data_IF_805964871314
#
_entry.id   IF_805964871314
#
_cell.length_a   1.000
_cell.length_b   1.000
_cell.length_c   1.000
_cell.angle_alpha   90.00
_cell.angle_beta   90.00
_cell.angle_gamma   90.00
#
_symmetry.space_group_name_H-M   'P 1'
#
loop_
_entity.id
_entity.type
_entity.pdbx_description
1 polymer ?
#
# COMPACT_ATOMS: atom_id res chain seq x y z
N UNK A 1 2.93 -4.03 9.56
CA UNK A 1 1.99 -4.63 9.01
C UNK A 1 1.27 -5.78 9.86
N UNK A 2 1.79 -6.39 10.87
CA UNK A 2 1.41 -7.58 11.53
C UNK A 2 -0.56 -6.71 12.30
N UNK A 3 0.15 -5.99 12.88
CA UNK A 3 -1.20 -4.97 13.31
C UNK A 3 -2.43 -4.71 12.85
N UNK A 4 -1.82 -4.31 11.10
CA UNK A 4 -2.99 -3.98 10.26
C UNK A 4 -3.45 -5.21 9.06
N UNK A 5 -2.54 -6.40 9.53
CA UNK A 5 -3.56 -7.61 9.32
C UNK A 5 -4.58 -8.35 10.30
N UNK A 6 -4.14 -8.16 11.61
CA UNK A 6 -4.86 -8.16 12.86
C UNK A 6 -6.16 -7.19 12.38
N UNK A 7 -6.19 -6.16 11.91
CA UNK A 7 -7.35 -5.00 11.96
C UNK A 7 -7.91 -5.69 10.83
N UNK A 8 -7.48 -5.99 9.38
CA UNK A 8 -8.22 -5.85 8.21
C UNK A 8 -8.54 -7.46 8.47
N UNK A 9 -8.36 -8.62 9.50
CA UNK A 9 -9.14 -9.95 9.78
C UNK A 9 -9.99 -9.60 10.56
N UNK A 10 -10.15 -8.07 11.24
CA UNK A 10 -11.38 -8.00 12.10
C UNK A 10 -12.45 -7.45 11.35
N UNK A 11 -11.85 -7.06 9.92
CA UNK A 11 -13.00 -6.54 8.93
C UNK A 11 -13.44 -7.89 7.99
N UNK A 12 -13.06 -9.09 8.31
CA UNK A 12 -13.63 -10.45 7.30
C UNK A 12 -12.69 -10.24 5.96
N UNK A 13 -11.54 -9.56 5.95
CA UNK A 13 -10.46 -10.01 5.13
C UNK A 13 -9.15 -10.53 5.72
N UNK A 14 -9.13 -11.68 4.88
CA UNK A 14 -8.39 -12.95 4.69
C UNK A 14 -6.65 -11.90 4.62
N UNK A 15 -5.66 -11.27 5.14
CA UNK A 15 -4.64 -10.57 4.79
C UNK A 15 -3.59 -12.13 4.35
N UNK A 16 -2.80 -12.61 3.31
CA UNK A 16 -1.61 -13.05 2.90
C UNK A 16 -0.48 -12.49 3.16
N UNK A 17 0.27 -12.26 4.07
CA UNK A 17 1.75 -11.82 4.12
C UNK A 17 2.85 -13.07 3.95
N UNK A 18 3.81 -12.15 2.90
CA UNK A 18 4.90 -13.00 2.45
C UNK A 18 6.07 -12.40 2.86
N UNK A 19 7.20 -12.99 2.61
CA UNK A 19 8.38 -12.19 2.81
C UNK A 19 9.17 -12.10 1.38
N UNK A 20 9.48 -10.90 0.89
CA UNK A 20 10.64 -10.83 -0.15
C UNK A 20 11.58 -11.17 -0.18
N UNK A 21 12.28 -11.76 -1.41
CA UNK A 21 14.21 -12.68 -1.18
C UNK A 21 14.82 -12.15 0.12
N UNK A 22 14.88 -10.75 -0.13
CA UNK A 22 15.89 -9.91 1.04
C UNK A 22 15.55 -9.92 2.15
N UNK A 23 14.05 -9.90 2.78
CA UNK A 23 13.55 -10.17 4.08
C UNK A 23 14.36 -11.62 4.34
N UNK A 24 14.10 -12.81 3.45
CA UNK A 24 13.81 -14.05 3.41
C UNK A 24 15.87 -14.48 3.90
N UNK A 25 16.17 -13.67 3.28
CA UNK A 25 17.65 -13.62 3.44
C UNK A 25 18.20 -12.44 4.33
N UNK A 26 17.53 -11.96 5.21
CA UNK A 26 17.75 -10.82 5.80
C UNK A 26 17.58 -11.71 7.62
N UNK A 27 16.41 -12.58 7.57
CA UNK A 27 16.07 -13.07 8.49
C UNK A 27 17.26 -14.69 8.92
N UNK A 28 18.05 -15.38 7.67
CA UNK A 28 18.24 -16.41 7.91
C UNK A 28 19.68 -15.84 7.78
N UNK A 29 20.29 -15.13 7.89
CA UNK A 29 21.71 -14.49 8.29
C UNK A 29 21.59 -13.93 9.52
N UNK A 30 20.15 -13.67 10.21
CA UNK A 30 20.30 -12.61 11.23
C UNK A 30 21.02 -11.16 10.85
N UNK A 31 20.79 -10.51 9.59
CA UNK A 31 21.44 -9.54 8.86
C UNK A 31 20.60 -8.60 7.99
N UNK A 32 20.44 -7.16 8.40
CA UNK A 32 19.48 -5.57 8.03
C UNK A 32 20.29 -6.44 6.33
N UNK A 33 19.82 -6.08 5.33
CA UNK A 33 19.76 -5.94 3.84
C UNK A 33 19.09 -4.76 3.15
N UNK A 34 19.69 -4.24 1.91
CA UNK A 34 18.92 -3.19 1.56
C UNK A 34 17.96 -4.27 0.98
N UNK A 35 16.86 -3.41 0.59
CA UNK A 35 15.78 -4.30 -0.40
C UNK A 35 16.41 -4.51 -1.91
N UNK A 36 15.96 -5.81 -2.44
CA UNK A 36 15.92 -6.34 -4.02
C UNK A 36 15.93 -4.97 -5.05
N UNK A 37 16.99 -5.08 -5.81
CA UNK A 37 16.13 -4.59 -6.92
C UNK A 37 14.89 -4.70 -7.64
N UNK A 38 13.84 -3.64 -8.22
CA UNK A 38 12.46 -3.64 -8.42
C UNK A 38 12.61 -4.77 -9.14
N UNK A 39 12.88 -4.98 -10.62
CA UNK A 39 12.38 -6.12 -10.95
C UNK A 39 11.97 -7.35 -10.34
N UNK A 40 13.28 -7.91 -9.55
CA UNK A 40 13.24 -9.17 -8.45
C UNK A 40 11.58 -9.08 -7.52
N UNK A 41 11.51 -8.21 -6.96
CA UNK A 41 10.36 -7.86 -5.98
C UNK A 41 9.19 -7.72 -6.73
N UNK A 42 9.20 -7.09 -8.40
CA UNK A 42 8.11 -7.79 -9.27
C UNK A 42 7.60 -8.98 -9.43
N UNK A 43 8.90 -9.87 -9.76
CA UNK A 43 8.87 -11.28 -10.06
C UNK A 43 8.53 -12.05 -8.80
N UNK A 44 9.13 -11.96 -7.73
CA UNK A 44 8.30 -12.59 -6.42
C UNK A 44 6.97 -12.27 -6.19
N UNK A 45 6.33 -11.03 -6.21
CA UNK A 45 5.06 -10.68 -5.68
C UNK A 45 4.34 -11.45 -7.12
N UNK A 46 4.35 -11.64 -8.13
CA UNK A 46 3.79 -11.93 -8.96
C UNK A 46 4.03 -14.00 -8.93
N UNK A 47 5.22 -14.17 -8.46
CA UNK A 47 5.37 -15.72 -8.12
C UNK A 47 4.30 -15.86 -6.83
N UNK A 48 4.05 -15.03 -5.69
CA UNK A 48 2.88 -15.44 -4.85
C UNK A 48 1.25 -15.50 -5.04
N UNK A 49 1.06 -13.82 -5.96
CA UNK A 49 -0.23 -14.24 -6.67
C UNK A 49 -0.49 -15.44 -7.08
N UNK A 50 0.27 -15.93 -8.16
CA UNK A 50 0.30 -17.29 -9.16
C UNK A 50 -0.17 -18.44 -8.35
N UNK A 51 0.12 -18.70 -6.78
CA UNK A 51 0.43 -19.60 -5.97
C UNK A 51 -0.54 -19.58 -5.20
N UNK A 52 -1.22 -18.43 -5.06
CA UNK A 52 -3.01 -18.44 -4.41
C UNK A 52 -3.79 -19.19 -5.08
N UNK A 53 -5.03 -20.08 -4.61
CA UNK A 53 -6.15 -20.21 -4.90
C UNK A 53 -6.59 -18.98 -5.30
N UNK A 54 -7.84 -18.97 -6.55
CA UNK A 54 -8.35 -17.94 -7.62
C UNK A 54 -10.02 -18.13 -6.86
N UNK A 55 -10.36 -18.72 -5.50
CA UNK A 55 -11.97 -19.18 -5.21
C UNK A 55 -12.61 -17.64 -4.27
N UNK A 56 -11.92 -16.61 -4.14
CA UNK A 56 -11.91 -15.52 -3.86
C UNK A 56 -11.64 -14.43 -4.58
N UNK A 57 -12.54 -13.50 -4.20
CA UNK A 57 -11.93 -12.31 -4.70
C UNK A 57 -10.63 -11.79 -4.15
N UNK A 58 -9.52 -11.53 -5.45
CA UNK A 58 -8.19 -11.28 -4.23
C UNK A 58 -7.77 -9.33 -4.98
N UNK A 59 -6.80 -9.14 -3.88
CA UNK A 59 -6.34 -7.54 -3.85
C UNK A 59 -4.85 -7.82 -3.94
N UNK A 60 -4.23 -6.59 -4.51
CA UNK A 60 -2.90 -6.58 -4.07
C UNK A 60 -2.32 -5.56 -2.93
N UNK A 61 -1.94 -5.84 -1.77
CA UNK A 61 -2.03 -4.76 -1.26
C UNK A 61 -0.30 -4.87 0.09
N UNK A 62 0.14 -3.83 0.23
CA UNK A 62 1.32 -3.52 0.32
C UNK A 62 1.72 -2.17 1.09
N UNK A 63 2.66 -1.84 2.02
CA UNK A 63 3.34 -0.86 2.65
C UNK A 63 4.48 -0.22 2.02
N UNK A 64 4.03 1.27 1.68
CA UNK A 64 5.65 1.90 1.17
C UNK A 64 6.34 1.19 0.17
N UNK A 65 7.38 0.48 0.19
CA UNK A 65 7.82 -0.30 -0.95
C UNK A 65 7.00 -1.43 -1.45
N UNK A 66 6.08 -1.91 -0.90
CA UNK A 66 5.55 -3.66 -1.00
C UNK A 66 4.37 -2.94 -1.51
N UNK A 67 4.19 -1.12 -1.26
CA UNK A 67 2.90 -0.60 -2.36
C UNK A 67 3.36 -0.04 -3.08
N UNK A 68 4.30 0.25 -3.58
CA UNK A 68 4.60 0.63 -4.77
C UNK A 68 4.48 -0.47 -5.75
N UNK A 69 5.73 -1.91 -5.48
CA UNK A 69 5.75 -2.92 -6.07
C UNK A 69 4.00 -3.14 -6.55
N UNK A 70 3.03 -3.40 -5.37
CA UNK A 70 1.37 -4.13 -6.07
C UNK A 70 1.16 -2.71 -6.79
N UNK A 71 1.23 -1.54 -6.95
CA UNK A 71 0.75 -0.95 -7.85
C UNK A 71 0.83 -0.70 -9.15
N UNK A 72 2.27 -1.25 -9.37
CA UNK A 72 2.74 -1.39 -10.67
C UNK A 72 2.21 -2.58 -11.42
N UNK A 73 1.96 -4.08 -10.59
CA UNK A 73 1.31 -4.88 -11.46
C UNK A 73 -0.16 -5.02 -11.22
N UNK A 74 -0.92 -4.21 -10.75
CA UNK A 74 -2.63 -3.78 -11.26
C UNK A 74 -3.12 -4.09 -12.70
N UNK A 75 -2.75 -3.41 -13.66
CA UNK A 75 -3.12 -4.00 -14.87
C UNK A 75 -2.54 -4.88 -15.42
N UNK A 76 -0.94 -5.25 -15.06
CA UNK A 76 -0.61 -6.53 -15.44
C UNK A 76 -1.72 -7.83 -15.14
N UNK A 77 -1.69 -8.09 -13.80
CA UNK A 77 -2.69 -8.62 -13.40
C UNK A 77 -3.73 -8.60 -13.25
N UNK A 78 -4.63 -7.62 -13.95
CA UNK A 78 -5.78 -7.10 -13.56
C UNK A 78 -6.66 -7.37 -11.99
N UNK A 79 -6.06 -7.37 -11.37
CA UNK A 79 -6.15 -6.93 -10.04
C UNK A 79 -6.39 -5.78 -9.34
N UNK A 80 -7.23 -5.38 -9.03
CA UNK A 80 -7.67 -4.22 -7.99
C UNK A 80 -6.31 -4.32 -6.53
N UNK A 81 -5.90 -3.02 -5.71
CA UNK A 81 -5.23 -2.69 -5.02
C UNK A 81 -5.07 -1.58 -4.28
N UNK A 82 -4.56 -2.00 -3.15
CA UNK A 82 -4.27 -1.15 -1.65
C UNK A 82 -2.67 -0.55 -1.06
N UNK A 83 -2.21 0.01 -1.39
CA UNK A 83 -1.47 0.78 -0.81
C UNK A 83 -1.05 1.69 0.03
N UNK A 84 -0.60 1.44 1.32
CA UNK A 84 -0.61 1.91 2.89
C UNK A 84 0.90 2.87 2.80
N UNK A 85 0.62 3.96 2.31
CA UNK A 85 2.04 5.05 2.79
C UNK A 85 2.82 4.62 1.41
N UNK A 86 2.14 4.91 0.73
CA UNK A 86 2.76 5.38 -0.58
C UNK A 86 4.11 6.16 -1.08
N UNK A 87 4.92 5.97 -1.58
CA UNK A 87 6.47 6.74 -1.28
C UNK A 87 6.52 7.22 -2.96
N UNK A 88 5.44 8.53 -2.85
CA UNK A 88 5.15 8.94 -3.82
C UNK A 88 6.42 9.72 -4.70
N UNK A 89 7.15 10.32 -3.64
CA UNK A 89 9.02 10.73 -4.45
C UNK A 89 9.82 10.35 -2.94
N UNK A 90 11.31 9.69 -3.28
CA UNK A 90 12.25 9.65 -2.30
C UNK A 90 11.85 11.10 -1.56
N UNK A 91 12.61 10.77 0.21
CA UNK A 91 12.83 11.93 0.89
C UNK A 91 13.93 12.69 0.67
N UNK A 92 13.56 13.96 0.58
CA UNK A 92 14.18 15.15 -0.12
C UNK A 92 14.52 15.74 -1.59
N UNK A 93 13.76 14.61 -2.13
CA UNK A 93 13.52 14.28 -3.84
C UNK A 93 12.23 14.66 -4.39
N UNK A 94 11.06 15.69 -4.25
CA UNK A 94 9.96 16.03 -4.80
C UNK A 94 9.83 16.00 -5.82
N UNK A 95 11.05 16.36 -6.27
CA UNK A 95 10.88 16.48 -8.11
C UNK A 95 10.95 14.75 -8.81
N UNK A 96 11.25 13.45 -8.04
CA UNK A 96 11.84 12.53 -8.73
C UNK A 96 10.33 11.33 -7.99
N UNK A 97 9.16 12.15 -8.95
CA UNK A 97 8.05 11.24 -8.89
C UNK A 97 8.07 10.02 -9.18
N UNK A 98 7.17 9.46 -8.53
CA UNK A 98 7.10 7.55 -9.19
C UNK A 98 5.44 7.36 -8.95
N UNK A 99 5.08 8.08 -9.96
CA UNK A 99 3.56 8.42 -9.85
C UNK A 99 3.15 8.00 -11.60
N UNK A 100 4.18 7.77 -12.75
CA UNK A 100 4.18 7.71 -14.47
C UNK A 100 3.03 6.46 -14.40
N UNK A 101 3.22 5.24 -13.66
CA UNK A 101 2.19 3.93 -13.82
C UNK A 101 0.57 4.32 -13.46
N UNK A 102 0.71 5.35 -12.05
CA UNK A 102 -0.49 6.05 -11.45
C UNK A 102 -1.38 6.80 -12.26
N UNK A 103 -0.82 7.49 -13.15
CA UNK A 103 -1.42 8.16 -14.12
C UNK A 103 -2.01 7.36 -14.96
N UNK A 104 -2.05 6.32 -15.53
CA UNK A 104 -2.41 5.65 -16.55
C UNK A 104 -3.37 4.22 -15.88
N UNK A 105 -3.04 4.57 -14.79
CA UNK A 105 -3.62 3.44 -13.93
C UNK A 105 -5.16 2.83 -14.30
N UNK A 106 -5.28 1.67 -14.91
CA UNK A 106 -7.07 1.30 -15.26
C UNK A 106 -7.85 0.50 -13.99
N UNK A 107 -7.23 -0.28 -13.44
CA UNK A 107 -7.29 -1.47 -12.42
C UNK A 107 -7.85 -0.62 -11.16
N UNK A 108 -8.65 -0.61 -9.77
CA UNK A 108 -9.23 0.21 -8.81
C UNK A 108 -7.96 0.29 -8.07
N UNK A 109 -7.22 1.21 -7.64
CA UNK A 109 -6.63 1.64 -6.27
C UNK A 109 -7.14 2.32 -5.36
N UNK A 110 -6.87 1.66 -3.89
CA UNK A 110 -6.70 2.94 -3.03
C UNK A 110 -5.40 3.25 -2.60
N UNK A 111 -5.30 4.37 -2.07
CA UNK A 111 -3.73 4.80 -1.62
C UNK A 111 -4.44 5.75 0.08
N UNK A 112 -4.07 4.59 1.23
CA UNK A 112 -3.86 5.13 2.48
C UNK A 112 -2.60 5.54 3.11
N UNK A 113 -2.94 7.45 2.94
CA UNK A 113 -1.68 7.86 3.44
C UNK A 113 -1.65 8.75 4.55
N UNK A 114 -1.01 9.04 5.23
CA UNK A 114 -1.04 10.02 6.45
C UNK A 114 -0.46 11.43 5.35
N UNK A 115 -1.53 12.34 5.98
CA UNK A 115 -1.46 14.11 5.62
C UNK A 115 0.14 14.59 6.03
N UNK A 116 1.05 14.15 6.96
CA UNK A 116 2.02 14.51 7.01
C UNK A 116 3.38 13.75 6.22
N UNK A 117 3.18 12.66 5.54
CA UNK A 117 4.03 11.71 4.76
C UNK A 117 5.12 12.27 4.59
N UNK A 118 6.70 12.39 4.32
CA UNK A 118 7.52 13.02 3.74
C UNK A 118 7.72 12.29 2.92
N UNK A 119 7.22 10.76 2.27
CA UNK A 119 7.03 10.51 0.77
C UNK A 119 6.21 10.98 -0.05
N UNK A 120 5.27 11.72 0.36
CA UNK A 120 4.25 12.82 -0.42
C UNK A 120 3.08 12.90 0.27
N UNK A 121 2.95 14.40 0.82
CA UNK A 121 2.09 14.43 2.09
C UNK A 121 0.70 15.07 1.40
N UNK A 122 -0.27 15.51 1.79
CA UNK A 122 -1.91 16.07 1.26
C UNK A 122 -1.77 16.95 0.42
N UNK A 123 -1.02 17.93 0.55
CA UNK A 123 -0.33 19.45 -0.15
C UNK A 123 0.15 19.08 -1.47
N UNK A 124 1.00 18.20 -1.28
CA UNK A 124 2.18 17.49 -2.46
C UNK A 124 0.83 17.16 -3.38
N UNK A 125 0.29 16.15 -3.04
CA UNK A 125 -0.27 15.17 -4.07
C UNK A 125 -1.63 15.54 -4.08
N UNK A 126 -1.96 16.48 -3.76
CA UNK A 126 -3.49 17.41 -4.52
C UNK A 126 -2.68 17.93 -5.94
N UNK A 127 -1.89 17.95 -5.89
CA UNK A 127 -1.18 18.57 -7.11
C UNK A 127 -0.82 17.62 -8.71
N UNK A 128 -0.63 16.89 -7.98
CA UNK A 128 -0.53 15.55 -8.98
C UNK A 128 -1.86 15.10 -9.89
N UNK A 129 -1.22 14.70 -11.42
CA UNK A 129 -2.31 14.26 -11.88
C UNK A 129 -2.41 12.85 -11.73
N UNK A 130 -3.19 12.20 -10.95
CA UNK A 130 -3.69 10.21 -11.28
C UNK A 130 -4.48 10.02 -11.84
N UNK A 131 -4.91 8.85 -12.27
CA UNK A 131 -6.27 8.54 -12.90
C UNK A 131 -6.96 8.83 -12.07
N UNK A 132 -8.27 8.48 -12.72
CA UNK A 132 -9.49 8.30 -12.24
C UNK A 132 -9.61 6.98 -11.08
N UNK A 133 -8.71 6.02 -11.29
CA UNK A 133 -9.27 4.95 -10.92
C UNK A 133 -8.06 4.85 -9.55
N UNK A 134 -7.52 5.75 -8.87
CA UNK A 134 -7.14 6.50 -8.17
C UNK A 134 -7.61 6.86 -6.67
N UNK A 135 -7.78 6.08 -5.60
CA UNK A 135 -8.52 6.52 -4.40
C UNK A 135 -7.31 7.23 -3.58
N UNK A 136 -7.53 8.30 -2.64
CA UNK A 136 -6.86 9.44 -1.82
C UNK A 136 -7.87 8.96 -0.84
N UNK A 137 -7.63 8.06 0.68
CA UNK A 137 -7.64 8.21 1.50
C UNK A 137 -6.69 9.03 2.55
N UNK A 138 -6.72 10.01 3.38
CA UNK A 138 -5.85 10.60 4.29
C UNK A 138 -5.97 10.16 5.86
N UNK A 139 -4.61 9.83 6.51
CA UNK A 139 -5.04 9.65 7.91
C UNK A 139 -4.42 10.79 8.66
N UNK A 140 -5.18 11.57 9.53
CA UNK A 140 -5.28 13.17 9.99
C UNK A 140 -3.64 13.02 10.84
N UNK A 141 -2.81 14.12 10.47
CA UNK A 141 -1.40 14.57 11.23
C UNK A 141 -0.80 13.04 10.99
N UNK A 142 -0.91 12.21 9.96
CA UNK A 142 -0.37 11.00 10.07
C UNK A 142 0.94 10.96 9.69
N UNK A 143 2.32 10.53 9.88
CA UNK A 143 3.37 10.32 8.93
C UNK A 143 3.25 9.35 8.40
N UNK A 144 4.38 8.68 7.77
CA UNK A 144 4.74 7.42 6.62
C UNK A 144 4.32 6.19 7.39
N UNK A 145 4.67 5.98 9.05
CA UNK A 145 4.23 4.98 9.45
C UNK A 145 2.79 4.66 10.69
N UNK A 146 2.47 6.00 9.90
CA UNK A 146 0.83 6.53 10.23
C UNK A 146 0.34 6.87 11.96
N UNK A 147 1.95 7.40 12.32
CA UNK A 147 1.52 7.98 13.94
C UNK A 147 1.76 9.31 13.31
N UNK A 148 0.77 10.26 14.31
CA UNK A 148 0.36 11.23 14.32
C UNK A 148 1.18 12.09 15.24
N UNK A 149 1.22 13.97 15.58
CA UNK A 149 1.53 14.34 16.53
C UNK A 149 0.98 14.10 17.84
N UNK A 150 1.31 14.23 18.80
CA UNK A 150 0.84 14.07 20.16
C UNK A 150 -0.62 14.98 20.05
N UNK A 151 -0.15 16.09 19.75
CA UNK A 151 -1.16 17.29 19.59
C UNK A 151 -2.79 17.60 18.52
N UNK A 152 -2.27 16.33 18.07
CA UNK A 152 -3.83 16.21 17.16
C UNK A 152 -4.73 14.99 17.81
N UNK A 153 -4.41 14.60 19.17
CA UNK A 153 -5.53 13.80 20.24
C UNK A 153 -5.83 12.30 19.86
N UNK A 154 -5.22 12.19 18.25
CA UNK A 154 -5.27 10.89 17.61
C UNK A 154 -3.73 9.94 17.79
N UNK A 155 -3.91 8.14 18.12
CA UNK A 155 -3.13 7.86 18.29
C UNK A 155 -2.80 6.84 16.84
N UNK A 156 -1.50 6.13 16.76
CA UNK A 156 -1.30 5.02 15.79
C UNK A 156 -2.34 4.02 15.30
N UNK A 157 -2.45 3.39 16.65
CA UNK A 157 -3.44 2.25 16.28
C UNK A 157 -5.00 2.76 16.23
N UNK A 158 -5.61 3.79 15.98
CA UNK A 158 -6.70 4.44 15.63
C UNK A 158 -6.59 4.53 13.64
N UNK A 159 -5.15 5.51 13.71
CA UNK A 159 -4.85 5.26 12.33
C UNK A 159 -4.93 3.66 11.45
N UNK A 160 -4.26 2.89 11.96
CA UNK A 160 -4.24 1.06 11.67
C UNK A 160 -5.69 0.71 11.55
N UNK A 161 -6.25 1.01 12.72
CA UNK A 161 -7.66 0.71 12.45
C UNK A 161 -8.66 1.15 11.48
N UNK A 162 -8.64 2.18 11.29
CA UNK A 162 -8.80 3.43 10.43
C UNK A 162 -8.18 3.17 8.49
N UNK A 163 -7.34 2.57 8.43
CA UNK A 163 -6.97 2.23 7.37
C UNK A 163 -7.65 0.72 7.19
N UNK A 164 -7.59 0.11 7.89
CA UNK A 164 -8.75 -1.66 7.47
C UNK A 164 -9.98 -1.14 7.48
N UNK A 165 -10.55 -0.34 7.86
CA UNK A 165 -12.21 0.05 7.91
C UNK A 165 -12.22 0.74 6.36
N UNK A 166 -11.25 1.60 6.34
CA UNK A 166 -10.88 2.27 4.47
C UNK A 166 -11.30 1.03 3.28
N UNK A 167 -9.99 0.04 3.68
CA UNK A 167 -9.64 -1.09 3.20
C UNK A 167 -11.15 -2.20 2.73
N UNK A 168 -11.70 -2.24 4.05
CA UNK A 168 -13.09 -3.40 3.41
C UNK A 168 -14.33 -1.96 2.47
N UNK A 169 -14.35 -0.82 3.20
CA UNK A 169 -15.24 -0.03 2.08
C UNK A 169 -14.67 -0.09 1.12
N UNK A 170 -13.58 0.15 0.57
CA UNK A 170 -12.93 -0.07 -0.67
C UNK A 170 -13.67 -1.28 -1.33
N UNK A 171 -12.90 -2.34 -0.58
CA UNK A 171 -13.35 -3.98 -1.37
C UNK A 171 -14.77 -3.36 -1.24
N UNK A 172 -15.63 -3.83 -0.59
CA UNK A 172 -17.50 -3.64 -0.36
C UNK A 172 -17.93 -2.93 -1.87
N UNK A 173 -17.46 -1.88 -2.34
CA UNK A 173 -17.63 -1.20 -3.44
C UNK A 173 -17.51 -1.12 -4.58
N UNK A 174 -15.98 -2.56 -5.13
CA UNK A 174 -15.35 -2.84 -5.86
C UNK A 174 -16.52 -4.62 -5.82
N UNK A 175 -16.47 -4.94 -5.31
CA UNK A 175 -17.44 -6.03 -4.81
C UNK A 175 -19.18 -5.91 -5.41
N UNK A 176 -19.64 -4.30 -5.12
CA UNK A 176 -20.87 -4.23 -5.72
C UNK A 176 -21.07 -3.91 -6.78
N UNK A 177 -19.85 -3.83 -7.27
CA UNK A 177 -19.74 -2.78 -8.69
C UNK A 177 -19.67 -3.74 -10.32
N UNK A 178 -19.77 -4.98 -9.76
CA UNK A 178 -20.09 -6.13 -10.84
C UNK A 178 -21.49 -6.55 -10.82
#
# INVERSE_FOLDING_TARGET
MQALAEQLQAQHIEPVLFDFPYMVKAKALNKKRPPDRLPVLLQAMTEQVESLPTDLPLYLAGKSMGGRVATMLLDTLKLPGIAYGYPFHPIGKPERLRVEHLQQLEQPLLIVQGERDTFGNQQEVAGYSLSRSVELAWLADGDHSFKPRKASGLNQQQHIQQAALLSARFIQEQLCSD
#
